data_IF_780877702985
#
_entry.id   IF_780877702985
#
_cell.length_a   1.000
_cell.length_b   1.000
_cell.length_c   1.000
_cell.angle_alpha   90.00
_cell.angle_beta   90.00
_cell.angle_gamma   90.00
#
_symmetry.space_group_name_H-M   'P 1'
#
loop_
_entity.id
_entity.type
_entity.pdbx_description
1 polymer ?
#
# COMPACT_ATOMS: atom_id res chain seq x y z
N UNK A 1 13.55 -2.71 30.83
CA UNK A 1 13.78 -1.68 29.43
C UNK A 1 12.20 -2.07 29.00
N UNK A 2 11.18 -1.42 28.12
CA UNK A 2 10.45 -1.97 27.40
C UNK A 2 11.04 -1.33 25.63
N UNK A 3 10.64 -2.55 25.61
CA UNK A 3 11.48 -3.21 23.95
C UNK A 3 10.13 -1.75 23.18
N UNK A 4 10.69 -0.94 22.51
CA UNK A 4 9.95 -0.10 21.58
C UNK A 4 9.57 -0.85 20.42
N UNK A 5 8.05 -0.95 19.51
CA UNK A 5 7.78 -1.29 18.52
C UNK A 5 8.56 -0.88 17.53
N UNK A 6 9.00 -1.68 16.45
CA UNK A 6 9.30 -1.21 15.26
C UNK A 6 8.59 -0.95 14.46
N UNK A 7 8.89 -0.33 13.48
CA UNK A 7 7.84 -0.01 11.73
C UNK A 7 7.59 -1.13 11.52
N UNK A 8 8.23 -2.07 11.46
CA UNK A 8 7.94 -3.78 10.47
C UNK A 8 6.95 -4.72 11.81
N UNK A 9 6.97 -3.94 13.01
CA UNK A 9 5.82 -4.34 13.78
C UNK A 9 4.47 -3.88 13.64
N UNK A 10 4.64 -2.63 13.78
CA UNK A 10 3.58 -2.19 13.21
C UNK A 10 2.75 -2.29 11.79
N UNK A 11 3.56 -2.51 10.61
CA UNK A 11 3.24 -3.38 9.39
C UNK A 11 2.36 -4.50 9.97
N UNK A 12 3.27 -5.39 10.81
CA UNK A 12 2.45 -6.47 10.60
C UNK A 12 1.07 -6.72 11.69
N UNK A 13 1.00 -5.57 12.40
CA UNK A 13 0.01 -5.34 13.46
C UNK A 13 -1.22 -4.79 12.36
N UNK A 14 -1.04 -3.88 10.89
CA UNK A 14 -1.94 -3.38 10.31
C UNK A 14 -2.63 -4.42 9.08
N UNK A 15 -1.46 -5.33 8.54
CA UNK A 15 -1.30 -6.48 7.88
C UNK A 15 -2.55 -7.69 8.83
N UNK A 16 -2.20 -8.21 10.19
CA UNK A 16 -3.06 -8.38 10.88
C UNK A 16 -4.36 -8.33 11.24
N UNK A 17 -4.36 -6.85 11.44
CA UNK A 17 -6.15 -6.29 11.60
C UNK A 17 -6.72 -6.73 10.34
N UNK A 18 -5.97 -6.20 9.01
CA UNK A 18 -7.11 -6.02 7.56
C UNK A 18 -7.06 -7.57 7.45
N UNK A 19 -6.14 -8.62 7.70
CA UNK A 19 -6.63 -10.27 7.62
C UNK A 19 -8.07 -10.55 8.31
N UNK A 20 -8.38 -10.02 9.21
CA UNK A 20 -9.08 -10.13 10.51
C UNK A 20 -10.50 -8.88 10.02
N UNK A 21 -9.75 -8.12 9.52
CA UNK A 21 -11.35 -7.19 8.70
C UNK A 21 -12.34 -7.82 7.48
N UNK A 22 -10.80 -8.56 6.59
CA UNK A 22 -11.64 -9.54 5.57
C UNK A 22 -12.46 -10.69 5.73
N UNK A 23 -11.87 -11.34 7.53
CA UNK A 23 -13.15 -12.23 7.78
C UNK A 23 -14.47 -11.42 8.40
N UNK A 24 -14.22 -10.21 8.85
CA UNK A 24 -15.36 -9.52 8.89
C UNK A 24 -16.43 -9.14 8.29
N UNK A 25 -16.17 -8.49 6.92
CA UNK A 25 -16.45 -8.32 5.89
C UNK A 25 -17.09 -9.35 5.04
N UNK A 26 -16.65 -10.34 5.18
CA UNK A 26 -17.20 -11.94 4.52
C UNK A 26 -18.47 -12.64 5.66
N UNK A 27 -17.95 -12.30 6.81
CA UNK A 27 -19.09 -12.77 8.01
C UNK A 27 -20.65 -11.74 7.72
N UNK A 28 -20.38 -10.48 7.59
CA UNK A 28 -21.64 -9.52 7.72
C UNK A 28 -21.99 -9.67 5.81
N UNK A 29 -21.31 -9.41 4.76
CA UNK A 29 -21.95 -9.27 3.51
C UNK A 29 -21.98 -10.52 2.77
N UNK A 30 -21.68 -11.17 3.00
CA UNK A 30 -21.81 -12.73 2.07
C UNK A 30 -23.20 -13.68 2.94
N UNK A 31 -23.95 -12.99 2.18
CA UNK A 31 -25.21 -13.97 2.36
C UNK A 31 -25.51 -15.01 2.02
N UNK A 32 -26.51 -16.37 2.14
CA UNK A 32 -26.04 -17.56 1.96
C UNK A 32 -27.19 -17.29 0.56
N UNK A 33 -27.68 -16.04 -0.38
CA UNK A 33 -28.85 -16.54 -0.97
C UNK A 33 -28.63 -16.39 -2.49
N UNK A 34 -27.23 -15.63 -2.26
CA UNK A 34 -26.53 -15.17 -3.98
C UNK A 34 -25.13 -15.71 -4.17
N UNK A 35 -25.28 -16.59 -4.94
CA UNK A 35 -23.69 -17.14 -5.74
C UNK A 35 -22.54 -16.71 -4.74
N UNK A 36 -23.32 -17.73 -3.83
CA UNK A 36 -22.33 -17.66 -2.58
C UNK A 36 -20.97 -18.23 -2.62
N UNK A 37 -20.40 -19.21 -4.32
CA UNK A 37 -19.05 -19.45 -4.26
C UNK A 37 -18.26 -18.85 -4.66
N UNK A 38 -18.64 -17.64 -5.88
CA UNK A 38 -17.38 -16.69 -6.22
C UNK A 38 -17.26 -15.71 -5.36
N UNK A 39 -18.06 -15.33 -4.57
CA UNK A 39 -17.85 -14.11 -3.23
C UNK A 39 -16.98 -14.79 -2.13
N UNK A 40 -17.32 -16.22 -1.65
CA UNK A 40 -16.63 -16.86 -0.92
C UNK A 40 -15.00 -16.75 -1.61
N UNK A 41 -14.65 -17.35 -2.44
CA UNK A 41 -13.64 -17.35 -3.76
C UNK A 41 -13.12 -15.71 -2.99
N UNK A 42 -13.71 -14.92 -3.50
CA UNK A 42 -12.72 -13.22 -3.81
C UNK A 42 -12.51 -13.18 -2.21
N UNK A 43 -13.34 -13.09 -1.14
CA UNK A 43 -12.78 -13.27 0.10
C UNK A 43 -11.58 -14.05 0.51
N UNK A 44 -11.59 -15.60 0.43
CA UNK A 44 -10.07 -16.66 0.79
C UNK A 44 -9.48 -15.61 -0.21
N UNK A 45 -9.63 -15.13 -1.52
CA UNK A 45 -7.93 -14.64 -2.07
C UNK A 45 -7.65 -13.37 -1.12
N UNK A 46 -8.60 -12.49 -1.01
CA UNK A 46 -7.92 -11.40 -0.57
C UNK A 46 -7.49 -11.68 0.96
N UNK A 47 -7.57 -13.03 1.41
CA UNK A 47 -7.54 -12.92 3.25
C UNK A 47 -5.72 -13.91 2.34
N UNK A 48 -5.84 -14.88 1.58
CA UNK A 48 -4.27 -15.49 1.05
C UNK A 48 -3.44 -14.48 0.78
N UNK A 49 -3.84 -13.50 0.15
CA UNK A 49 -3.13 -11.88 -0.35
C UNK A 49 -2.42 -11.39 0.82
N UNK A 50 -3.26 -10.91 1.87
CA UNK A 50 -2.64 -10.52 3.11
C UNK A 50 -1.67 -11.37 3.61
N UNK A 51 -1.97 -12.69 3.86
CA UNK A 51 -1.23 -14.03 4.72
C UNK A 51 0.31 -13.23 3.94
N UNK A 52 0.23 -13.88 2.59
CA UNK A 52 1.12 -13.60 1.77
C UNK A 52 2.24 -12.58 2.07
N UNK A 53 1.35 -11.35 2.07
CA UNK A 53 2.38 -10.14 2.30
C UNK A 53 2.67 -10.09 4.14
N UNK A 54 2.19 -10.86 4.65
CA UNK A 54 2.23 -10.83 6.35
C UNK A 54 3.61 -11.80 5.90
N UNK A 55 3.65 -12.85 5.83
CA UNK A 55 4.57 -13.72 5.78
C UNK A 55 6.00 -13.40 4.87
N UNK A 56 5.45 -12.95 3.81
CA UNK A 56 6.82 -11.44 3.12
C UNK A 56 7.57 -10.63 4.07
N UNK A 57 6.84 -10.30 5.38
CA UNK A 57 7.52 -9.20 6.39
C UNK A 57 7.98 -10.02 7.49
N UNK A 58 8.13 -11.76 7.28
CA UNK A 58 9.50 -12.29 8.08
C UNK A 58 10.62 -12.43 7.17
N UNK A 59 10.90 -12.15 6.42
CA UNK A 59 11.77 -12.80 5.41
C UNK A 59 13.08 -11.83 5.91
N UNK A 60 12.86 -10.56 6.73
CA UNK A 60 14.26 -10.35 6.94
C UNK A 60 14.59 -10.61 8.02
N UNK A 61 14.60 -11.26 8.90
CA UNK A 61 15.00 -11.88 10.30
C UNK A 61 15.91 -12.79 9.81
N UNK A 62 16.17 -13.53 9.00
CA UNK A 62 17.50 -14.07 8.46
C UNK A 62 18.46 -13.53 7.98
N UNK A 63 18.27 -11.70 8.19
CA UNK A 63 19.36 -11.29 7.69
C UNK A 63 20.27 -10.64 8.74
N UNK A 64 21.30 -10.52 8.35
CA UNK A 64 22.11 -8.99 9.47
C UNK A 64 22.05 -8.22 9.89
N UNK A 65 22.27 -7.84 10.94
CA UNK A 65 21.49 -6.69 11.82
C UNK A 65 21.63 -5.66 10.90
N UNK A 66 22.77 -5.03 10.39
CA UNK A 66 22.79 -3.77 9.45
C UNK A 66 22.35 -3.92 8.02
N UNK A 67 22.09 -5.48 7.65
CA UNK A 67 20.99 -5.17 6.42
C UNK A 67 19.57 -5.30 6.95
N UNK A 68 19.54 -5.45 7.97
CA UNK A 68 17.96 -5.22 8.64
C UNK A 68 17.30 -3.33 8.81
N UNK A 69 18.32 -2.87 8.70
CA UNK A 69 18.38 -1.42 8.61
C UNK A 69 17.40 -0.53 8.01
N UNK A 70 17.66 -0.86 6.64
CA UNK A 70 16.96 -0.81 5.29
C UNK A 70 15.09 -0.90 4.97
N UNK A 71 14.88 -2.73 5.38
CA UNK A 71 13.53 -2.27 5.84
C UNK A 71 12.97 -1.76 6.78
N UNK A 72 13.51 -1.56 8.08
CA UNK A 72 12.71 -0.81 8.93
C UNK A 72 12.55 0.69 8.30
N UNK A 73 13.81 1.36 7.76
CA UNK A 73 13.77 2.67 7.36
C UNK A 73 12.43 3.18 6.35
N UNK A 74 12.45 2.05 5.39
CA UNK A 74 11.42 2.14 4.07
C UNK A 74 10.12 2.15 4.24
N UNK A 75 9.91 0.73 5.25
CA UNK A 75 8.73 0.51 6.46
C UNK A 75 8.30 2.06 6.94
N UNK A 76 9.63 2.54 7.73
CA UNK A 76 8.29 3.82 8.67
C UNK A 76 8.36 4.66 7.35
N UNK A 77 9.20 5.05 6.11
CA UNK A 77 8.71 5.87 5.53
C UNK A 77 7.47 5.62 4.51
N UNK A 78 7.22 4.51 4.31
CA UNK A 78 5.66 3.94 3.63
C UNK A 78 4.18 3.62 4.81
N UNK A 79 4.65 3.95 5.48
CA UNK A 79 3.92 3.70 7.09
C UNK A 79 3.54 5.61 6.71
N UNK A 80 4.26 6.16 6.67
CA UNK A 80 3.70 7.54 7.04
C UNK A 80 3.29 8.08 5.65
N UNK A 81 3.58 8.08 4.51
CA UNK A 81 3.09 7.98 3.39
C UNK A 81 1.41 7.27 3.20
N UNK A 82 1.85 5.92 4.05
CA UNK A 82 0.58 5.39 3.64
C UNK A 82 -0.91 6.40 4.32
N UNK A 83 -0.25 7.28 5.33
CA UNK A 83 -1.08 8.44 5.85
C UNK A 83 -1.99 9.07 4.50
N UNK A 84 -1.32 9.32 3.21
CA UNK A 84 -2.09 9.95 2.45
C UNK A 84 -3.16 8.96 1.61
N UNK A 85 -2.70 8.07 2.02
CA UNK A 85 -4.10 7.23 1.21
C UNK A 85 -5.58 7.25 2.26
N UNK A 86 -4.96 7.09 3.79
CA UNK A 86 -6.36 7.52 4.70
C UNK A 86 -6.58 8.62 4.33
N UNK A 87 -5.99 9.96 4.19
CA UNK A 87 -7.03 11.05 4.08
C UNK A 87 -7.43 11.33 2.79
N UNK A 88 -7.26 10.91 1.43
CA UNK A 88 -8.00 10.11 0.31
C UNK A 88 -8.63 9.90 0.23
N UNK A 89 -9.20 8.38 0.61
CA UNK A 89 -10.38 7.65 1.15
C UNK A 89 -10.99 8.62 2.03
N UNK A 90 -10.56 9.29 3.12
CA UNK A 90 -11.82 9.32 3.58
C UNK A 90 -12.63 10.98 2.79
N UNK A 91 -11.45 11.35 2.20
CA UNK A 91 -11.99 12.54 0.97
C UNK A 91 -12.85 11.96 0.42
N UNK A 92 -13.25 10.94 -0.08
CA UNK A 92 -13.37 10.29 -1.08
C UNK A 92 -14.83 9.77 -0.69
N UNK A 93 -15.05 9.05 0.92
CA UNK A 93 -16.08 8.29 0.95
C UNK A 93 -16.50 9.34 2.00
N UNK A 94 -15.94 10.20 3.07
CA UNK A 94 -16.87 11.58 3.80
C UNK A 94 -17.00 12.85 3.51
N UNK A 95 -16.09 13.04 2.38
CA UNK A 95 -16.75 14.85 2.05
C UNK A 95 -17.76 14.58 0.61
N UNK A 96 -16.54 13.83 -0.18
CA UNK A 96 -17.53 12.63 -1.53
C UNK A 96 -17.60 14.13 -2.33
N UNK A 97 -16.43 15.05 -3.09
CA UNK A 97 -16.24 15.56 -3.88
C UNK A 97 -17.18 15.55 -5.01
N UNK A 98 -18.06 16.30 -5.94
CA UNK A 98 -18.39 15.77 -6.88
C UNK A 98 -17.18 15.83 -8.20
N UNK A 99 -17.89 14.71 -9.43
CA UNK A 99 -16.61 14.83 -10.53
C UNK A 99 -16.87 16.02 -11.19
N UNK A 100 -15.47 16.68 -11.93
CA UNK A 100 -14.70 15.69 -11.84
C UNK A 100 -13.96 15.89 -11.07
N UNK A 101 -14.10 16.58 -9.77
CA UNK A 101 -12.99 17.11 -8.57
C UNK A 101 -12.29 15.94 -8.15
N UNK A 102 -13.16 14.49 -7.56
CA UNK A 102 -13.08 13.39 -7.19
C UNK A 102 -11.54 12.83 -7.72
N UNK A 103 -11.47 12.93 -9.28
CA UNK A 103 -10.61 11.75 -9.82
C UNK A 103 -9.28 12.80 -10.15
N UNK A 104 -9.68 13.95 -9.83
CA UNK A 104 -8.64 14.95 -10.06
C UNK A 104 -7.50 14.67 -8.30
N UNK A 105 -8.64 14.64 -7.26
CA UNK A 105 -8.03 14.51 -6.20
C UNK A 105 -7.28 12.84 -6.09
N UNK A 106 -7.81 12.17 -6.62
CA UNK A 106 -7.35 10.72 -6.28
C UNK A 106 -6.08 10.80 -7.23
N UNK A 107 -5.88 10.86 -8.65
CA UNK A 107 -5.05 11.24 -9.17
C UNK A 107 -3.86 11.87 -8.37
N UNK A 108 -3.46 12.65 -7.88
CA UNK A 108 -2.65 13.71 -7.58
C UNK A 108 -2.09 12.95 -6.31
N UNK A 109 -3.09 12.57 -5.37
CA UNK A 109 -2.57 11.78 -3.90
C UNK A 109 -2.26 10.42 -4.74
N UNK A 110 -2.42 9.67 -5.67
CA UNK A 110 -1.56 8.65 -6.25
C UNK A 110 -0.72 9.07 -6.48
N UNK A 111 -0.16 10.34 -7.62
CA UNK A 111 1.17 10.46 -7.65
C UNK A 111 2.02 11.11 -6.95
N UNK A 112 1.70 11.70 -5.72
CA UNK A 112 2.58 12.08 -4.38
C UNK A 112 2.66 10.49 -3.50
N UNK A 113 2.06 9.83 -3.32
CA UNK A 113 2.91 8.49 -3.02
C UNK A 113 3.69 7.76 -4.05
N UNK A 114 3.54 7.81 -5.00
CA UNK A 114 4.52 7.28 -6.19
C UNK A 114 5.48 7.52 -6.09
N UNK A 115 5.36 9.41 -6.19
CA UNK A 115 6.93 10.21 -6.01
C UNK A 115 7.54 9.77 -4.93
N UNK A 116 6.93 9.48 -3.80
CA UNK A 116 7.47 9.51 -2.12
C UNK A 116 8.22 8.08 -2.25
N UNK A 117 7.36 7.28 -2.86
CA UNK A 117 8.28 5.70 -2.74
C UNK A 117 9.53 5.86 -3.56
N UNK A 118 9.38 6.58 -4.77
CA UNK A 118 10.40 6.63 -6.06
C UNK A 118 11.86 7.39 -5.15
N UNK A 119 11.25 8.42 -4.58
CA UNK A 119 12.35 9.01 -3.82
C UNK A 119 12.97 8.36 -2.65
N UNK A 120 12.29 7.79 -1.72
CA UNK A 120 13.09 6.95 -1.07
C UNK A 120 13.88 5.66 -1.21
N UNK A 121 12.86 5.11 -2.81
CA UNK A 121 14.29 3.96 -3.02
C UNK A 121 15.11 4.22 -3.97
N UNK A 122 15.21 5.55 -4.77
CA UNK A 122 16.36 6.27 -5.18
C UNK A 122 17.30 6.70 -4.11
N UNK A 123 17.55 7.49 -3.14
CA UNK A 123 17.87 7.88 -2.04
C UNK A 123 18.72 6.61 -1.68
N UNK A 124 18.24 5.56 -1.20
CA UNK A 124 18.68 4.41 -0.80
C UNK A 124 19.60 3.99 -1.88
N UNK A 125 19.52 3.84 -3.07
CA UNK A 125 20.45 3.40 -4.62
C UNK A 125 21.16 3.99 -4.46
N UNK A 126 21.43 5.76 -4.77
CA UNK A 126 22.16 6.37 -4.49
C UNK A 126 23.39 6.30 -3.63
N UNK A 127 23.00 6.08 -1.99
CA UNK A 127 23.80 5.54 -0.77
C UNK A 127 24.43 4.93 -0.98
N UNK A 128 23.68 3.75 -1.10
CA UNK A 128 24.32 2.04 -1.26
C UNK A 128 25.06 1.82 -2.79
N UNK A 129 24.70 2.26 -4.15
CA UNK A 129 25.44 2.77 -4.84
C UNK A 129 24.82 0.93 -5.47
N UNK A 130 24.04 0.91 -5.34
CA UNK A 130 23.46 -0.94 -5.72
C UNK A 130 22.21 -1.06 -6.23
N UNK A 131 21.31 -1.22 -7.37
CA UNK A 131 19.96 -1.61 -7.94
C UNK A 131 19.08 -2.38 -6.69
N UNK A 132 19.60 -3.41 -6.27
CA UNK A 132 19.17 -4.30 -5.20
C UNK A 132 18.42 -3.15 -3.87
N UNK A 133 19.25 -2.22 -3.38
CA UNK A 133 18.85 -1.54 -2.45
C UNK A 133 17.78 -0.35 -2.93
N UNK A 134 17.76 0.09 -4.07
CA UNK A 134 16.75 0.94 -4.80
C UNK A 134 15.78 -0.32 -4.60
N UNK A 135 15.36 -1.52 -5.11
CA UNK A 135 14.15 -2.61 -5.09
C UNK A 135 13.60 -3.11 -3.73
N UNK A 136 14.42 -2.94 -2.67
CA UNK A 136 14.21 -3.52 -1.66
C UNK A 136 13.96 -1.91 -1.10
N UNK A 137 14.23 -1.40 -1.07
CA UNK A 137 13.21 0.13 -0.81
C UNK A 137 12.23 0.44 -0.95
N UNK A 138 11.87 0.04 -2.42
CA UNK A 138 10.86 0.37 -2.99
C UNK A 138 9.95 -0.52 -2.78
N UNK A 139 10.09 -1.63 -2.52
CA UNK A 139 9.25 -3.04 -2.23
C UNK A 139 8.61 -2.64 -0.11
N UNK A 140 9.32 -2.36 0.55
CA UNK A 140 9.14 -1.97 1.93
C UNK A 140 8.21 -0.66 1.81
N UNK A 141 8.45 0.13 1.16
CA UNK A 141 8.05 1.53 1.24
C UNK A 141 6.60 1.57 0.61
N UNK A 142 6.50 0.79 -0.26
CA UNK A 142 5.39 0.59 -1.20
C UNK A 142 4.49 -0.66 -0.32
N UNK A 143 5.24 -1.39 -0.42
CA UNK A 143 4.18 -2.98 0.50
C UNK A 143 3.25 -2.05 1.81
N UNK A 144 4.24 -1.27 2.29
CA UNK A 144 4.01 -0.33 3.68
C UNK A 144 2.58 0.68 3.91
N UNK A 145 2.76 1.60 2.32
CA UNK A 145 1.94 2.27 2.07
C UNK A 145 0.89 1.38 1.65
N UNK A 146 0.33 0.58 0.96
CA UNK A 146 -0.56 0.07 0.45
C UNK A 146 -0.96 -0.90 1.52
N UNK A 147 -0.41 -1.40 2.41
CA UNK A 147 -1.00 -1.57 3.82
C UNK A 147 -1.99 -1.00 4.84
N UNK A 148 -1.57 0.32 4.63
CA UNK A 148 -2.62 1.33 5.19
C UNK A 148 -3.13 1.66 4.94
N UNK A 149 -3.39 1.87 3.18
CA UNK A 149 -4.62 2.14 2.69
C UNK A 149 -5.18 0.86 2.55
N UNK A 150 -5.21 -0.40 2.38
CA UNK A 150 -5.85 -1.77 2.98
C UNK A 150 -6.90 -1.61 3.94
N UNK A 151 -6.13 -1.62 5.25
CA UNK A 151 -6.53 -1.40 6.57
C UNK A 151 -7.65 -0.26 6.62
N UNK A 152 -7.61 0.75 6.07
CA UNK A 152 -8.47 2.29 5.59
C UNK A 152 -9.57 1.93 4.78
N UNK A 153 -9.41 1.08 3.95
CA UNK A 153 -10.46 0.57 2.92
C UNK A 153 -11.30 -0.45 3.56
N UNK A 154 -11.10 -1.61 4.11
CA UNK A 154 -11.59 -2.70 4.83
C UNK A 154 -12.13 -2.10 6.25
N UNK A 155 -11.97 -0.84 6.83
CA UNK A 155 -12.15 -0.73 8.04
C UNK A 155 -13.35 0.26 7.84
N UNK A 156 -13.25 1.21 6.20
CA UNK A 156 -14.67 1.75 5.40
C UNK A 156 -15.47 0.75 5.42
N UNK A 157 -15.12 -0.30 4.69
CA UNK A 157 -16.58 -1.38 4.50
C UNK A 157 -16.82 -1.84 6.19
N UNK A 158 -16.59 -1.89 7.08
CA UNK A 158 -17.08 -2.20 8.40
C UNK A 158 -17.46 -1.35 9.18
N UNK A 159 -16.91 0.40 8.66
CA UNK A 159 -17.54 1.03 10.36
C UNK A 159 -18.16 2.00 9.11
N UNK A 160 -17.88 2.57 8.00
CA UNK A 160 -18.16 3.07 7.09
C UNK A 160 -19.60 3.08 6.03
N UNK A 161 -19.94 1.78 6.01
CA UNK A 161 -20.70 1.57 4.79
C UNK A 161 -22.04 2.57 4.81
N UNK A 162 -22.49 3.05 6.14
CA UNK A 162 -23.62 4.37 6.07
C UNK A 162 -23.38 5.27 4.79
N UNK A 163 -21.89 5.86 4.91
CA UNK A 163 -21.46 6.58 4.13
C UNK A 163 -21.19 6.43 2.92
N UNK A 164 -21.00 5.07 2.42
CA UNK A 164 -20.72 4.84 1.12
C UNK A 164 -22.00 4.42 0.48
N UNK A 165 -23.18 4.14 1.18
CA UNK A 165 -24.48 3.76 1.04
C UNK A 165 -25.15 5.15 0.72
N UNK A 166 -24.55 6.46 1.42
CA UNK A 166 -25.22 7.40 0.83
C UNK A 166 -24.46 8.87 0.06
N UNK A 167 -23.45 7.87 -0.44
CA UNK A 167 -22.86 8.83 -1.77
C UNK A 167 -23.88 9.00 -3.04
N UNK A 168 -23.91 10.40 -3.38
CA UNK A 168 -24.66 10.05 -4.84
C UNK A 168 -23.95 9.30 -5.88
N UNK A 169 -22.54 9.50 -5.97
CA UNK A 169 -21.78 8.31 -7.33
C UNK A 169 -21.98 6.96 -7.16
N UNK A 170 -22.53 5.93 -5.82
CA UNK A 170 -22.68 5.31 -5.46
C UNK A 170 -24.10 4.61 -5.85
N UNK A 171 -24.96 5.72 -5.16
CA UNK A 171 -26.46 5.61 -5.48
C UNK A 171 -26.63 5.79 -7.06
N UNK A 172 -26.27 6.28 -7.55
CA UNK A 172 -26.33 6.48 -9.18
C UNK A 172 -25.77 5.17 -10.01
N UNK A 173 -24.40 4.73 -9.73
CA UNK A 173 -24.44 3.78 -10.30
C UNK A 173 -25.04 2.01 -9.63
N UNK A 174 -25.49 2.68 -8.75
CA UNK A 174 -26.61 0.85 -8.29
C UNK A 174 -27.91 1.09 -8.80
N UNK A 175 -28.44 2.45 -9.36
CA UNK A 175 -29.17 2.81 -9.88
C UNK A 175 -29.39 2.01 -11.42
N UNK A 176 -27.91 2.80 -11.85
CA UNK A 176 -27.56 1.94 -13.17
C UNK A 176 -27.63 0.47 -13.41
N UNK A 177 -27.24 -0.08 -12.13
CA UNK A 177 -27.22 -1.88 -12.45
C UNK A 177 -28.27 -1.97 -12.62
N UNK A 178 -29.43 -1.60 -12.08
CA UNK A 178 -30.94 -1.89 -12.32
C UNK A 178 -31.25 -1.84 -10.89
N UNK A 179 -30.36 -1.13 -9.90
CA UNK A 179 -30.97 -1.08 -8.17
C UNK A 179 -31.54 -2.58 -7.84
N UNK A 180 -31.98 -2.33 -6.89
CA UNK A 180 -32.09 -3.56 -5.58
C UNK A 180 -32.96 -2.99 -4.25
N UNK A 181 -32.76 -4.09 -3.48
CA UNK A 181 -32.75 -3.92 -1.83
C UNK A 181 -31.07 -2.98 -1.44
N UNK A 182 -31.17 -2.32 -0.36
CA UNK A 182 -30.35 -1.58 0.35
C UNK A 182 -29.00 -2.91 0.94
N UNK A 183 -29.91 -4.01 1.39
CA UNK A 183 -29.02 -5.16 1.52
C UNK A 183 -28.05 -5.34 0.57
N UNK A 184 -28.64 -5.65 -0.87
CA UNK A 184 -28.27 -5.73 -2.20
C UNK A 184 -26.72 -5.15 -2.73
N UNK A 185 -27.23 -3.62 -2.40
CA UNK A 185 -26.09 -2.46 -2.68
C UNK A 185 -24.92 -2.71 -1.31
N UNK A 186 -25.66 -2.98 -0.20
CA UNK A 186 -24.08 -2.65 0.96
C UNK A 186 -23.55 -4.17 0.29
N UNK A 187 -24.07 -5.45 -0.32
CA UNK A 187 -23.19 -6.24 -0.07
C UNK A 187 -22.51 -6.32 -1.09
N UNK A 188 -22.75 -5.48 -2.67
CA UNK A 188 -21.83 -4.74 -3.58
C UNK A 188 -21.23 -3.96 -3.33
N UNK A 189 -20.96 -3.07 -2.95
CA UNK A 189 -19.88 -2.27 -2.71
C UNK A 189 -18.73 -2.47 -1.50
N UNK A 190 -19.43 -3.46 -0.67
CA UNK A 190 -18.65 -4.29 0.61
C UNK A 190 -17.40 -4.88 -0.34
N UNK A 191 -17.81 -5.79 -1.55
CA UNK A 191 -16.67 -6.19 -2.11
C UNK A 191 -15.91 -5.62 -3.31
N UNK A 192 -16.46 -4.98 -3.83
CA UNK A 192 -15.67 -3.98 -4.66
C UNK A 192 -15.11 -2.66 -4.04
N UNK A 193 -15.25 -2.54 -2.42
CA UNK A 193 -14.16 -1.65 -2.11
C UNK A 193 -13.35 -2.70 -1.56
N UNK A 194 -13.62 -3.82 -0.87
CA UNK A 194 -12.82 -4.66 -0.70
C UNK A 194 -11.58 -5.37 -1.94
N UNK A 195 -12.41 -5.43 -2.87
CA UNK A 195 -11.33 -5.78 -4.00
C UNK A 195 -10.49 -4.12 -4.64
N UNK A 196 -11.11 -3.13 -4.12
CA UNK A 196 -9.91 -1.77 -4.38
C UNK A 196 -8.87 -1.90 -3.55
N UNK A 197 -9.48 -1.95 -1.98
CA UNK A 197 -8.25 -2.12 -0.48
C UNK A 197 -7.32 -3.11 -1.27
N UNK A 198 -7.58 -4.49 -1.44
CA UNK A 198 -6.55 -5.58 -1.96
C UNK A 198 -5.74 -4.93 -3.26
N UNK A 199 -6.50 -4.36 -3.99
CA UNK A 199 -5.57 -3.85 -5.56
C UNK A 199 -4.73 -2.91 -4.79
N UNK A 200 -5.01 -1.94 -3.44
CA UNK A 200 -4.48 -0.80 -3.10
C UNK A 200 -2.96 -1.69 -2.41
N UNK A 201 -3.31 -2.59 -2.04
CA UNK A 201 -2.17 -3.52 -1.00
C UNK A 201 -0.72 -4.28 -2.20
N UNK A 202 -1.40 -4.95 -3.22
CA UNK A 202 -0.82 -5.84 -4.06
C UNK A 202 -0.42 -5.08 -5.46
N UNK A 203 -1.51 -4.45 -6.04
CA UNK A 203 -1.09 -3.85 -7.18
C UNK A 203 -0.07 -2.49 -7.16
N UNK A 204 -0.85 -1.10 -5.97
CA UNK A 204 -0.07 -0.54 -5.93
C UNK A 204 0.64 -0.88 -4.88
N UNK A 205 0.88 -1.02 -3.71
CA UNK A 205 1.58 -1.04 -2.34
C UNK A 205 2.85 -2.07 -3.48
N UNK A 206 2.67 -3.17 -3.33
CA UNK A 206 3.93 -4.39 -3.83
C UNK A 206 4.16 -3.82 -4.87
N UNK A 207 3.47 -4.62 -5.89
CA UNK A 207 4.04 -4.23 -7.04
C UNK A 207 4.65 -3.19 -7.84
N UNK A 208 3.86 -1.96 -7.76
CA UNK A 208 4.58 -0.72 -8.07
C UNK A 208 5.30 -0.17 -7.19
N UNK A 209 5.48 -0.60 -5.87
CA UNK A 209 6.82 -0.46 -5.07
C UNK A 209 7.83 -0.83 -5.54
N UNK A 210 7.94 -2.19 -6.22
CA UNK A 210 9.18 -2.96 -6.59
C UNK A 210 9.45 -2.72 -8.30
N UNK A 211 8.16 -1.97 -8.86
CA UNK A 211 8.97 -1.23 -10.20
C UNK A 211 9.04 -0.17 -10.13
N UNK A 212 9.00 0.99 -9.21
CA UNK A 212 9.77 2.61 -9.10
C UNK A 212 10.61 1.86 -7.97
N UNK A 213 10.85 1.06 -7.24
CA UNK A 213 12.17 0.71 -6.80
C UNK A 213 13.19 -0.02 -8.24
N UNK A 214 13.06 -0.33 -9.06
CA UNK A 214 13.83 -0.86 -10.19
C UNK A 214 14.45 0.45 -10.92
N UNK A 215 13.29 1.35 -11.39
CA UNK A 215 13.88 2.66 -12.23
C UNK A 215 14.12 3.33 -11.51
N UNK A 216 14.48 3.72 -9.64
CA UNK A 216 14.94 4.46 -8.78
C UNK A 216 16.56 3.73 -9.07
N UNK A 217 16.55 2.24 -8.80
CA UNK A 217 17.80 1.66 -8.44
C UNK A 217 18.42 1.92 -9.99
N UNK A 218 18.38 1.57 -11.00
CA UNK A 218 18.76 2.09 -12.71
C UNK A 218 19.32 3.25 -12.14
N UNK A 219 18.34 4.51 -12.46
CA UNK A 219 19.42 5.74 -12.09
C UNK A 219 20.03 5.82 -11.06
N UNK A 220 19.93 5.32 -9.60
CA UNK A 220 20.65 5.70 -8.84
C UNK A 220 22.44 4.99 -9.00
N UNK A 221 22.64 4.01 -9.59
CA UNK A 221 23.50 3.38 -10.18
C UNK A 221 24.11 4.31 -11.45
N UNK A 222 23.13 4.57 -12.56
CA UNK A 222 23.79 5.79 -13.54
C UNK A 222 24.44 6.82 -12.77
N UNK A 223 23.77 7.70 -12.13
CA UNK A 223 24.44 8.48 -11.03
C UNK A 223 25.40 8.64 -10.58
N UNK A 224 26.10 7.29 -9.74
CA UNK A 224 26.92 6.94 -9.03
C UNK A 224 28.31 6.48 -9.53
N UNK A 225 27.87 6.16 -11.12
CA UNK A 225 28.81 6.00 -11.93
C UNK A 225 29.63 7.26 -12.44
N UNK A 226 29.36 8.04 -12.62
CA UNK A 226 29.38 9.09 -13.25
C UNK A 226 30.50 10.56 -12.00
N UNK A 227 30.31 10.06 -11.50
CA UNK A 227 31.47 10.53 -9.78
C UNK A 227 32.58 9.68 -9.83
N UNK A 228 33.77 10.67 -10.77
CA UNK A 228 34.91 10.26 -10.80
C UNK A 228 35.62 9.99 -9.62
N UNK A 229 36.30 8.97 -9.91
CA UNK A 229 37.44 8.62 -8.01
C UNK A 229 38.32 9.33 -8.58
N UNK A 230 38.10 10.69 -7.39
CA UNK A 230 39.03 11.66 -7.05
C UNK A 230 39.74 10.94 -6.70
N UNK A 231 40.34 9.90 -6.88
CA UNK A 231 42.44 9.40 -6.95
C UNK A 231 43.07 10.53 -6.07
N UNK A 232 43.19 10.70 -4.89
CA UNK A 232 43.47 12.05 -4.55
C UNK A 232 44.96 12.04 -4.71
N UNK A 233 45.04 13.48 -5.64
CA UNK A 233 46.45 14.00 -5.64
C UNK A 233 47.28 13.48 -4.42
N UNK A 234 47.38 12.97 -3.44
CA UNK A 234 48.18 12.88 -2.32
C UNK A 234 49.49 12.23 -2.97
N UNK A 235 49.49 11.83 -3.89
CA UNK A 235 51.15 11.09 -4.88
C UNK A 235 51.79 12.22 -5.56
N UNK A 236 51.48 13.67 -5.25
CA UNK A 236 52.11 14.86 -6.01
C UNK A 236 52.85 15.47 -5.31
N UNK A 237 52.71 15.67 -3.37
CA UNK A 237 53.90 16.30 -3.38
C UNK A 237 54.90 15.26 -2.23
N UNK A 238 55.12 14.69 -2.91
CA UNK A 238 56.32 13.57 -2.53
C UNK A 238 57.70 13.69 -3.25
N UNK A 239 57.69 14.50 -3.89
CA UNK A 239 58.73 14.87 -4.53
C UNK A 239 59.14 16.57 -4.99
#
# INVERSE_FOLDING_TARGET
MINRPTPVHLLRGILAASALLVVTVALLHLSPADGRGLRLLEAVAALLAILAMLGLTYWPRSLSAPAQALPRRSTAAGLALGLLWTVEIAMNNVVQPPLPLRDILDNVFWGLVALGVFVVALREAVRRRTVRSGVTAGLWCGLATGAVACLTGLAFVVFGMPLLLADALNIAEWADLGGGSAQEMANYFALETMAGAIGHLVVLGLIMGVLLGVVAGAIGKLVTRRRPVVVGEAERTAG
#
